data_IF_235010167715
#
_entry.id   IF_235010167715
#
_cell.length_a   1.000
_cell.length_b   1.000
_cell.length_c   1.000
_cell.angle_alpha   90.00
_cell.angle_beta   90.00
_cell.angle_gamma   90.00
#
_symmetry.space_group_name_H-M   'P 1'
#
loop_
_entity.id
_entity.type
_entity.pdbx_description
1 polymer ?
#
# COMPACT_ATOMS: atom_id res chain seq x y z
N UNK A 1 8.95 -14.75 18.34
CA UNK A 1 9.69 -16.24 18.46
C UNK A 1 8.96 -16.17 16.91
N UNK A 2 9.97 -16.50 16.15
CA UNK A 2 10.07 -17.11 14.48
C UNK A 2 9.68 -18.45 14.71
N UNK A 3 8.61 -18.90 14.09
CA UNK A 3 8.52 -20.30 14.14
C UNK A 3 8.72 -20.91 12.71
N UNK A 4 9.73 -21.90 12.94
CA UNK A 4 10.08 -22.49 12.33
C UNK A 4 9.03 -23.58 11.41
N UNK A 5 8.96 -23.49 10.01
CA UNK A 5 8.25 -24.36 9.09
C UNK A 5 9.31 -25.11 8.26
N UNK A 6 8.81 -26.69 8.33
CA UNK A 6 8.96 -27.45 7.94
C UNK A 6 8.58 -27.23 6.21
N UNK A 7 8.97 -27.39 5.34
CA UNK A 7 8.98 -27.19 3.95
C UNK A 7 9.50 -29.01 3.27
N UNK A 8 8.26 -29.35 2.80
CA UNK A 8 8.66 -30.38 1.91
C UNK A 8 8.87 -29.69 0.29
N UNK A 9 9.85 -30.41 -0.48
CA UNK A 9 9.70 -30.35 -2.06
C UNK A 9 8.83 -30.07 -2.36
N UNK A 10 8.88 -28.92 -2.96
CA UNK A 10 7.53 -28.49 -4.01
C UNK A 10 8.22 -27.76 -5.02
N UNK A 11 7.21 -28.79 -6.33
CA UNK A 11 7.22 -27.92 -7.46
C UNK A 11 6.28 -27.06 -7.88
N UNK A 12 6.45 -25.51 -7.43
CA UNK A 12 5.17 -25.09 -7.67
C UNK A 12 5.35 -23.90 -8.90
N UNK A 13 4.16 -23.46 -9.84
CA UNK A 13 4.01 -22.43 -10.96
C UNK A 13 4.62 -21.03 -10.52
N UNK A 14 3.68 -20.75 -9.38
CA UNK A 14 3.97 -19.26 -8.64
C UNK A 14 4.39 -19.82 -7.58
N UNK A 15 5.36 -18.80 -6.59
CA UNK A 15 5.62 -18.79 -5.13
C UNK A 15 5.73 -17.38 -5.07
N UNK A 16 4.90 -17.30 -3.93
CA UNK A 16 4.69 -15.59 -3.51
C UNK A 16 5.25 -15.61 -1.94
N UNK A 17 5.95 -15.00 -1.85
CA UNK A 17 6.66 -14.64 -1.43
C UNK A 17 6.59 -13.14 -0.16
N UNK A 18 6.88 -13.34 0.69
CA UNK A 18 5.91 -12.53 2.06
C UNK A 18 4.40 -12.62 1.99
N UNK A 19 4.05 -12.33 2.97
CA UNK A 19 2.49 -12.24 3.40
C UNK A 19 1.84 -10.95 3.31
N UNK A 20 2.27 -10.15 3.20
CA UNK A 20 2.38 -8.43 3.64
C UNK A 20 1.51 -8.19 2.11
N UNK A 21 0.33 -7.61 1.88
CA UNK A 21 -0.19 -7.18 0.76
C UNK A 21 -1.02 -8.41 -0.38
N UNK A 22 -0.59 -9.63 0.25
CA UNK A 22 -1.04 -10.35 -0.44
C UNK A 22 -2.36 -11.20 -0.05
N UNK A 23 -3.05 -10.72 0.25
CA UNK A 23 -4.55 -11.23 0.12
C UNK A 23 -5.59 -11.18 -0.41
N UNK A 24 -5.43 -10.08 -1.12
CA UNK A 24 -5.94 -9.73 -2.31
C UNK A 24 -5.29 -10.49 -4.00
N UNK A 25 -4.34 -11.48 -3.44
CA UNK A 25 -3.69 -11.95 -5.14
C UNK A 25 -4.29 -13.17 -5.24
N UNK A 26 -4.50 -14.33 -4.37
CA UNK A 26 -5.25 -15.47 -5.19
C UNK A 26 -6.19 -14.90 -5.85
N UNK A 27 -7.12 -13.71 -6.12
CA UNK A 27 -8.66 -13.33 -7.05
C UNK A 27 -7.32 -13.03 -8.28
N UNK A 28 -6.17 -12.94 -8.57
CA UNK A 28 -5.05 -12.48 -9.71
C UNK A 28 -4.59 -13.36 -10.22
N UNK A 29 -4.58 -14.76 -9.76
CA UNK A 29 -3.96 -15.58 -10.20
C UNK A 29 -4.45 -16.93 -10.85
N UNK A 30 -4.24 -17.34 -12.33
CA UNK A 30 -4.72 -18.18 -12.96
C UNK A 30 -4.99 -19.61 -11.90
N UNK A 31 -6.60 -19.99 -12.29
CA UNK A 31 -6.80 -20.94 -11.48
C UNK A 31 -6.36 -22.23 -11.32
N UNK A 32 -5.89 -22.49 -12.12
CA UNK A 32 -4.87 -24.29 -12.79
C UNK A 32 -3.22 -24.10 -12.29
N UNK A 33 -2.79 -22.91 -11.30
CA UNK A 33 -1.44 -23.00 -11.81
C UNK A 33 -1.38 -22.92 -9.60
N UNK A 34 -0.43 -24.07 -9.67
CA UNK A 34 -0.03 -24.74 -8.31
C UNK A 34 0.62 -23.30 -7.58
N UNK A 35 0.39 -22.76 -6.13
CA UNK A 35 0.43 -21.31 -6.03
C UNK A 35 0.90 -22.43 -4.40
N UNK A 36 2.73 -21.52 -4.44
CA UNK A 36 2.92 -21.67 -2.60
C UNK A 36 3.12 -20.40 -2.52
N UNK A 37 3.01 -20.11 -1.12
CA UNK A 37 3.19 -18.77 -0.19
C UNK A 37 4.59 -19.21 0.63
N UNK A 38 5.59 -18.08 0.76
CA UNK A 38 6.46 -18.23 1.46
C UNK A 38 6.75 -16.70 2.70
N UNK A 39 6.43 -16.84 3.92
CA UNK A 39 6.43 -15.74 4.89
C UNK A 39 7.62 -15.77 5.05
N UNK A 40 8.63 -15.22 4.59
CA UNK A 40 10.62 -15.17 4.98
C UNK A 40 10.65 -14.23 6.17
N UNK A 41 9.45 -13.17 6.19
CA UNK A 41 9.90 -12.05 7.40
C UNK A 41 9.29 -12.73 8.71
N UNK A 42 8.00 -13.25 9.00
CA UNK A 42 7.61 -13.48 10.31
C UNK A 42 8.03 -15.27 10.26
N UNK A 43 8.26 -16.02 9.64
CA UNK A 43 8.80 -17.50 9.40
C UNK A 43 9.43 -17.52 8.94
N UNK A 44 11.00 -18.71 9.41
CA UNK A 44 12.23 -18.87 8.60
C UNK A 44 11.88 -20.21 8.34
N UNK A 45 11.48 -20.70 6.78
CA UNK A 45 11.21 -21.74 6.36
C UNK A 45 12.79 -22.52 6.63
N UNK A 46 13.01 -24.14 6.72
CA UNK A 46 13.59 -24.65 6.93
C UNK A 46 13.58 -26.03 6.17
N UNK A 47 14.32 -26.09 5.17
CA UNK A 47 14.50 -27.06 4.76
C UNK A 47 15.55 -28.07 5.28
N UNK A 48 15.41 -29.32 5.96
CA UNK A 48 16.19 -30.60 5.83
C UNK A 48 16.05 -31.69 5.26
N UNK A 49 17.14 -30.97 4.36
CA UNK A 49 17.72 -32.01 2.88
C UNK A 49 18.97 -31.92 2.68
N UNK A 50 19.73 -33.17 2.00
CA UNK A 50 21.35 -32.56 1.71
C UNK A 50 20.56 -31.86 0.50
N UNK A 51 19.97 -31.67 0.14
CA UNK A 51 20.02 -31.19 -1.51
C UNK A 51 20.05 -29.29 -1.38
N UNK A 52 19.40 -29.32 -0.20
CA UNK A 52 19.37 -28.01 0.46
C UNK A 52 20.91 -27.44 1.05
N UNK A 53 21.20 -28.22 1.97
CA UNK A 53 22.01 -28.08 2.47
C UNK A 53 23.70 -27.82 1.60
N UNK A 54 23.93 -28.72 0.40
CA UNK A 54 24.33 -28.25 -0.88
C UNK A 54 24.04 -27.14 -1.47
N UNK A 55 23.48 -26.71 -1.76
CA UNK A 55 22.95 -25.55 -2.77
C UNK A 55 23.54 -24.48 -1.26
N UNK A 56 23.05 -24.36 -0.35
CA UNK A 56 23.36 -22.99 1.15
C UNK A 56 25.11 -22.96 0.82
N UNK A 57 25.28 -23.85 0.69
CA UNK A 57 26.94 -24.42 0.95
C UNK A 57 27.81 -23.84 -0.33
N UNK A 58 27.03 -23.84 -1.54
CA UNK A 58 27.67 -23.56 -2.64
C UNK A 58 27.10 -21.70 -2.77
N UNK A 59 25.93 -21.61 -2.36
CA UNK A 59 25.33 -20.13 -2.66
C UNK A 59 26.37 -19.03 -1.40
N UNK A 60 26.83 -20.08 -0.06
CA UNK A 60 27.83 -19.01 0.82
C UNK A 60 29.52 -18.71 -0.34
N UNK A 61 29.66 -19.80 -0.43
CA UNK A 61 31.02 -19.88 -1.75
C UNK A 61 30.85 -18.57 -2.77
N UNK A 62 29.73 -18.61 -3.16
CA UNK A 62 29.44 -17.39 -4.23
C UNK A 62 29.14 -16.14 -3.89
N UNK A 63 28.71 -15.86 -2.59
CA UNK A 63 28.39 -15.04 -2.09
C UNK A 63 29.45 -13.93 -1.13
N UNK A 64 30.43 -15.17 -1.44
CA UNK A 64 32.09 -14.47 -0.22
C UNK A 64 32.66 -14.20 -1.51
N UNK A 65 32.54 -14.56 -2.85
CA UNK A 65 33.52 -14.51 -3.79
C UNK A 65 33.55 -12.66 -4.40
N UNK A 66 31.45 -12.28 -4.02
CA UNK A 66 30.97 -10.78 -4.70
C UNK A 66 31.38 -10.46 -3.52
N UNK A 67 31.90 -10.30 -2.51
CA UNK A 67 32.16 -8.74 -1.83
C UNK A 67 31.17 -8.87 -0.81
N UNK A 68 30.25 -9.23 -0.52
CA UNK A 68 28.81 -9.10 -0.19
C UNK A 68 27.97 -10.43 0.73
N UNK A 69 28.67 -11.26 1.10
CA UNK A 69 28.12 -12.07 1.89
C UNK A 69 27.28 -11.86 2.90
N UNK A 70 26.18 -11.62 2.36
CA UNK A 70 24.75 -12.49 3.29
C UNK A 70 24.44 -13.39 3.53
N UNK A 71 24.54 -14.08 4.72
CA UNK A 71 24.11 -15.04 5.12
C UNK A 71 22.68 -15.20 4.71
N UNK A 72 21.98 -14.44 4.97
CA UNK A 72 20.40 -13.99 4.25
C UNK A 72 20.05 -14.10 2.49
N UNK A 73 20.70 -13.58 1.97
CA UNK A 73 20.71 -14.09 0.54
C UNK A 73 21.28 -15.44 0.62
N UNK A 74 22.35 -15.99 0.78
CA UNK A 74 22.64 -17.24 0.89
C UNK A 74 21.23 -18.04 0.87
N UNK A 75 21.10 -18.43 1.73
CA UNK A 75 19.89 -18.91 2.63
C UNK A 75 18.96 -18.78 1.34
N UNK A 76 18.27 -17.51 1.06
CA UNK A 76 16.80 -17.11 0.64
C UNK A 76 17.37 -17.70 -1.34
N UNK A 77 18.68 -17.13 -1.88
CA UNK A 77 19.45 -18.49 -2.62
C UNK A 77 19.20 -19.33 -3.05
N UNK A 78 19.62 -20.20 -1.92
CA UNK A 78 19.59 -21.63 -1.81
C UNK A 78 18.11 -22.31 -1.90
N UNK A 79 17.14 -21.41 -0.82
CA UNK A 79 15.72 -21.81 -0.84
C UNK A 79 15.03 -22.11 -2.11
N UNK A 80 14.95 -21.11 -3.06
CA UNK A 80 14.53 -20.43 -3.98
C UNK A 80 14.84 -21.73 -5.37
N UNK A 81 16.57 -21.83 -5.34
CA UNK A 81 17.27 -23.03 -6.25
C UNK A 81 16.09 -24.59 -6.03
N UNK A 82 16.53 -24.80 -4.81
CA UNK A 82 15.53 -25.88 -4.35
C UNK A 82 14.54 -26.06 -4.54
N UNK A 83 13.76 -24.52 -4.46
CA UNK A 83 11.76 -25.11 -5.20
C UNK A 83 11.50 -25.24 -6.49
N UNK A 84 12.79 -24.53 -7.05
CA UNK A 84 12.73 -24.42 -8.52
C UNK A 84 11.22 -23.57 -9.53
N UNK A 85 10.63 -22.75 -8.86
CA UNK A 85 9.64 -22.00 -8.73
C UNK A 85 9.25 -21.39 -9.89
N UNK A 86 8.44 -21.62 -11.26
CA UNK A 86 8.95 -21.22 -12.63
C UNK A 86 8.07 -19.53 -12.62
N UNK A 87 7.57 -18.81 -11.63
CA UNK A 87 7.82 -17.46 -11.05
C UNK A 87 7.67 -17.09 -9.50
N UNK A 88 8.20 -16.03 -9.33
CA UNK A 88 8.29 -15.44 -8.02
C UNK A 88 7.64 -14.23 -7.95
N UNK A 89 6.81 -14.15 -7.39
CA UNK A 89 5.57 -12.71 -7.41
C UNK A 89 5.59 -12.41 -5.46
N UNK A 90 6.17 -11.52 -5.68
CA UNK A 90 6.47 -10.18 -3.90
C UNK A 90 5.36 -9.01 -4.08
N UNK A 91 4.63 -8.85 -2.80
CA UNK A 91 3.68 -7.56 -2.97
C UNK A 91 5.07 -6.89 -1.83
N UNK A 92 6.38 -7.29 -1.36
CA UNK A 92 6.73 -6.64 -0.87
C UNK A 92 8.18 -6.12 -1.72
N UNK A 93 7.54 -5.28 -2.70
CA UNK A 93 8.50 -5.05 -3.96
C UNK A 93 9.80 -3.76 -3.39
N UNK A 94 10.09 -3.57 -2.11
CA UNK A 94 11.43 -3.02 -1.94
C UNK A 94 12.13 -3.76 -1.00
N UNK A 95 12.39 -5.40 -1.53
CA UNK A 95 13.13 -6.47 -1.07
C UNK A 95 13.75 -6.62 -2.22
N UNK A 96 15.48 -6.61 -1.19
CA UNK A 96 16.54 -6.18 -1.66
C UNK A 96 17.16 -7.39 -1.90
N UNK A 97 16.68 -8.69 -1.42
CA UNK A 97 17.28 -10.16 -1.87
C UNK A 97 16.56 -10.67 -2.51
N UNK A 98 15.35 -10.29 -3.12
CA UNK A 98 14.54 -10.79 -4.13
C UNK A 98 15.08 -9.95 -5.39
N UNK A 99 15.58 -8.62 -5.79
CA UNK A 99 16.07 -7.95 -6.07
C UNK A 99 17.46 -8.77 -6.94
N UNK A 100 18.43 -8.75 -6.08
CA UNK A 100 19.51 -9.25 -6.25
C UNK A 100 19.26 -10.74 -6.51
N UNK A 101 18.38 -11.54 -6.11
CA UNK A 101 18.07 -12.66 -6.64
C UNK A 101 17.89 -13.06 -8.04
N UNK A 102 17.13 -12.33 -8.67
CA UNK A 102 16.33 -11.63 -10.09
C UNK A 102 17.50 -11.14 -10.81
N UNK A 103 18.89 -10.84 -10.11
CA UNK A 103 19.46 -10.02 -10.84
C UNK A 103 20.52 -11.63 -10.90
N UNK A 104 21.00 -12.11 -10.28
CA UNK A 104 21.44 -13.19 -10.08
C UNK A 104 21.05 -14.64 -11.27
N UNK A 105 19.54 -14.67 -11.20
CA UNK A 105 19.40 -15.78 -12.04
C UNK A 105 17.99 -15.03 -13.12
N UNK A 106 18.37 -14.74 -13.86
CA UNK A 106 17.50 -13.87 -14.99
C UNK A 106 16.48 -14.71 -15.74
N UNK A 107 16.48 -16.08 -15.59
CA UNK A 107 15.72 -17.26 -15.85
C UNK A 107 14.46 -17.56 -15.16
N UNK A 108 14.53 -17.06 -13.86
CA UNK A 108 13.50 -17.27 -12.92
C UNK A 108 12.64 -15.52 -13.16
N UNK A 109 11.44 -15.17 -13.54
CA UNK A 109 10.63 -14.05 -13.81
C UNK A 109 10.46 -14.02 -11.97
N UNK A 110 11.23 -12.65 -11.46
CA UNK A 110 10.41 -11.91 -10.30
C UNK A 110 9.80 -11.25 -11.08
N UNK A 111 8.59 -10.80 -10.18
CA UNK A 111 7.18 -9.82 -10.51
C UNK A 111 7.80 -9.22 -8.63
N UNK A 112 7.61 -7.85 -8.45
CA UNK A 112 7.60 -7.17 -7.52
C UNK A 112 6.27 -6.21 -7.95
N UNK A 113 5.34 -6.36 -7.11
CA UNK A 113 3.87 -5.60 -6.89
C UNK A 113 3.90 -4.32 -5.90
N UNK A 114 4.04 -2.91 -6.06
CA UNK A 114 3.88 -1.76 -5.16
C UNK A 114 2.10 -2.40 -4.73
N UNK A 115 2.39 -2.11 -3.13
CA UNK A 115 1.78 -1.90 -1.91
C UNK A 115 0.93 -1.03 -1.15
N UNK A 116 2.08 0.08 -1.44
CA UNK A 116 2.45 1.84 -0.67
C UNK A 116 3.06 2.21 -1.84
N UNK A 117 2.51 3.53 -1.00
CA UNK A 117 3.26 4.80 -1.97
C UNK A 117 4.60 4.72 -1.55
N UNK A 118 5.66 5.12 -2.40
CA UNK A 118 7.13 5.07 -2.40
C UNK A 118 7.44 6.56 -2.07
N UNK A 119 9.32 6.52 -1.37
CA UNK A 119 9.81 7.83 -1.06
C UNK A 119 10.95 7.74 -1.77
N UNK A 120 11.29 8.98 -1.48
CA UNK A 120 12.95 9.11 -1.44
C UNK A 120 13.70 8.97 -0.13
N UNK A 121 13.06 8.83 0.54
CA UNK A 121 13.59 8.88 2.33
C UNK A 121 13.86 7.45 2.78
N UNK A 122 13.96 6.44 1.84
CA UNK A 122 14.21 4.89 3.00
C UNK A 122 13.43 4.17 2.62
N UNK A 123 12.32 4.14 1.95
CA UNK A 123 11.08 3.32 1.38
C UNK A 123 11.66 2.10 0.46
N UNK A 124 12.65 2.84 -0.39
CA UNK A 124 13.09 2.14 -1.64
C UNK A 124 14.51 1.97 -1.22
N UNK A 125 15.38 1.46 -1.76
CA UNK A 125 17.04 1.65 -2.00
C UNK A 125 17.52 2.21 -3.31
N UNK A 126 18.73 3.19 -3.23
CA UNK A 126 19.35 3.74 -3.98
C UNK A 126 20.02 2.92 -4.62
N UNK A 127 20.38 3.15 -6.04
CA UNK A 127 21.29 2.33 -6.82
C UNK A 127 20.87 0.55 -7.17
N UNK A 128 19.77 0.48 -7.18
CA UNK A 128 19.39 -1.16 -7.00
C UNK A 128 18.75 -1.04 -8.41
N UNK A 129 18.67 -2.44 -8.44
CA UNK A 129 18.22 -2.69 -9.79
C UNK A 129 17.41 -3.94 -9.73
N UNK A 130 15.68 -3.00 -10.52
CA UNK A 130 14.81 -4.00 -9.75
C UNK A 130 14.33 -5.23 -11.14
N UNK A 131 13.76 -5.77 -11.07
CA UNK A 131 13.01 -7.22 -12.13
C UNK A 131 11.99 -6.49 -12.57
N UNK A 132 10.66 -6.94 -12.48
CA UNK A 132 9.56 -6.94 -12.97
C UNK A 132 8.62 -6.07 -12.04
N UNK A 133 8.40 -4.41 -12.43
CA UNK A 133 8.05 -3.60 -11.06
C UNK A 133 6.69 -3.55 -11.48
N UNK A 134 5.28 -3.80 -11.04
CA UNK A 134 3.93 -2.90 -11.30
C UNK A 134 4.02 -2.44 -10.85
N UNK A 135 3.85 -1.10 -10.93
CA UNK A 135 3.77 0.08 -10.07
C UNK A 135 2.25 0.66 -10.33
N UNK A 136 2.10 1.47 -9.15
CA UNK A 136 0.61 2.08 -8.81
C UNK A 136 0.60 3.45 -10.19
N UNK A 137 1.57 4.18 -10.66
CA UNK A 137 1.59 5.00 -11.54
C UNK A 137 2.43 5.23 -11.97
N UNK A 138 2.39 6.29 -12.88
CA UNK A 138 4.01 7.23 -13.42
C UNK A 138 5.08 7.70 -12.62
N UNK A 139 4.41 8.53 -11.47
CA UNK A 139 5.01 8.49 -10.33
C UNK A 139 6.05 8.32 -9.54
N UNK A 140 6.43 7.10 -9.69
CA UNK A 140 7.05 6.15 -9.26
C UNK A 140 8.51 6.16 -10.20
N UNK A 141 8.37 6.59 -11.30
CA UNK A 141 9.44 6.70 -12.20
C UNK A 141 10.69 8.06 -11.99
N UNK A 142 9.83 8.92 -11.23
CA UNK A 142 10.59 9.59 -10.59
C UNK A 142 11.56 9.54 -9.27
N UNK A 143 10.55 9.06 -8.29
CA UNK A 143 11.38 8.35 -7.05
C UNK A 143 12.60 7.74 -7.63
N UNK A 144 12.20 6.51 -8.76
CA UNK A 144 13.54 5.44 -9.41
C UNK A 144 14.21 6.50 -9.74
N UNK A 145 14.07 7.46 -10.43
CA UNK A 145 15.06 8.44 -10.98
C UNK A 145 15.96 8.81 -10.21
N UNK A 146 15.30 9.94 -9.06
CA UNK A 146 15.67 10.46 -7.86
C UNK A 146 16.99 9.54 -7.25
N UNK A 147 16.28 8.21 -7.07
CA UNK A 147 16.97 7.07 -6.19
C UNK A 147 18.10 6.46 -7.10
N UNK A 148 18.13 6.58 -8.66
CA UNK A 148 19.18 5.60 -9.56
C UNK A 148 18.87 4.37 -9.80
N UNK A 149 17.31 4.15 -9.09
CA UNK A 149 16.80 2.59 -9.45
C UNK A 149 16.87 2.23 -10.88
N UNK A 150 16.78 1.14 -11.46
CA UNK A 150 16.54 0.47 -12.75
C UNK A 150 15.68 -0.26 -12.83
N UNK A 151 14.74 -0.36 -13.94
CA UNK A 151 13.90 -1.70 -14.01
C UNK A 151 14.27 -2.23 -15.26
N UNK A 152 14.24 -3.87 -14.75
CA UNK A 152 14.21 -4.24 -16.78
C UNK A 152 12.94 -4.17 -17.17
N UNK A 153 11.25 -3.98 -16.45
CA UNK A 153 10.47 -4.08 -16.84
C UNK A 153 9.89 -3.26 -15.97
N UNK A 154 9.33 -1.97 -15.99
CA UNK A 154 8.73 -1.37 -15.21
C UNK A 154 7.13 -1.02 -15.61
N UNK A 155 5.70 -1.43 -15.30
CA UNK A 155 4.23 -1.38 -16.08
C UNK A 155 3.39 -0.73 -14.95
N UNK A 156 3.04 0.67 -15.19
CA UNK A 156 2.27 1.22 -14.40
C UNK A 156 0.85 0.44 -14.57
N UNK A 157 0.36 -0.40 -13.68
CA UNK A 157 -1.15 -1.01 -13.68
C UNK A 157 -1.78 -0.70 -11.96
N UNK A 158 -1.97 -0.16 -11.79
CA UNK A 158 -2.74 0.75 -10.75
C UNK A 158 -3.35 -0.30 -9.25
N UNK A 159 -3.79 0.15 -8.45
CA UNK A 159 -3.98 -1.07 -7.26
C UNK A 159 -5.01 -1.91 -7.25
N UNK A 160 -4.25 -3.36 -6.86
CA UNK A 160 -4.94 -4.27 -7.06
C UNK A 160 -6.40 -4.26 -6.41
N UNK A 161 -5.98 -3.62 -4.71
CA UNK A 161 -7.09 -3.46 -4.19
C UNK A 161 -8.01 -2.28 -4.36
N UNK A 162 -7.92 -1.40 -5.06
CA UNK A 162 -8.76 -0.71 -5.40
C UNK A 162 -9.36 -1.03 -6.72
N UNK A 163 -8.89 -2.14 -7.79
CA UNK A 163 -9.50 -2.75 -8.97
C UNK A 163 -10.34 -3.41 -8.51
N UNK A 164 -10.25 -4.39 -7.64
CA UNK A 164 -11.07 -5.43 -6.28
C UNK A 164 -12.69 -4.62 -5.79
N UNK A 165 -12.27 -3.72 -5.35
CA UNK A 165 -12.90 -2.79 -4.68
C UNK A 165 -14.45 -2.29 -5.30
N UNK A 166 -13.35 -1.37 -6.76
CA UNK A 166 -14.65 -1.20 -7.95
C UNK A 166 -14.89 -2.16 -8.66
N UNK A 167 -14.99 -3.81 -8.51
CA UNK A 167 -15.42 -4.55 -9.26
C UNK A 167 -16.34 -5.09 -7.98
N UNK A 168 -16.12 -4.77 -6.95
CA UNK A 168 -16.95 -5.64 -6.21
C UNK A 168 -18.45 -4.06 -5.34
N UNK A 169 -17.70 -3.23 -5.53
CA UNK A 169 -18.71 -1.87 -5.37
C UNK A 169 -20.28 -1.73 -6.30
N UNK A 170 -19.72 -2.51 -7.63
CA UNK A 170 -20.97 -2.50 -8.93
C UNK A 170 -21.64 -3.47 -8.69
N UNK A 171 -21.78 -4.39 -7.50
CA UNK A 171 -22.90 -5.58 -7.08
C UNK A 171 -23.42 -5.24 -5.74
N UNK A 172 -22.52 -4.29 -5.12
CA UNK A 172 -23.42 -4.04 -3.84
C UNK A 172 -23.96 -2.41 -3.77
N UNK A 173 -24.74 -2.25 -3.13
CA UNK A 173 -25.00 -0.81 -2.80
C UNK A 173 -24.43 -0.56 -1.07
N UNK A 174 -23.69 0.01 -0.92
CA UNK A 174 -22.77 0.30 0.46
C UNK A 174 -23.74 0.84 1.16
N UNK A 175 -23.53 1.04 2.45
CA UNK A 175 -24.43 2.41 3.55
C UNK A 175 -22.96 3.19 3.33
N UNK A 176 -23.40 4.73 2.89
CA UNK A 176 -23.29 5.61 2.19
C UNK A 176 -23.00 6.63 3.25
N UNK A 177 -21.86 7.79 3.32
CA UNK A 177 -21.64 8.53 4.56
C UNK A 177 -21.15 9.89 3.51
N UNK A 178 -21.62 10.92 4.62
CA UNK A 178 -21.45 12.08 3.88
C UNK A 178 -19.33 12.63 4.44
N UNK A 179 -19.40 12.43 4.97
CA UNK A 179 -17.70 12.35 5.13
C UNK A 179 -17.07 11.03 5.47
N UNK A 180 -15.71 10.91 4.89
CA UNK A 180 -14.65 9.30 6.11
C UNK A 180 -13.32 10.38 6.15
N UNK A 181 -12.92 10.19 7.45
CA UNK A 181 -11.61 9.85 7.57
C UNK A 181 -10.75 9.18 7.68
N UNK A 182 -9.85 8.72 6.97
CA UNK A 182 -9.11 7.77 6.91
C UNK A 182 -7.93 8.01 7.69
N UNK A 183 -7.86 7.22 8.93
CA UNK A 183 -6.58 7.19 10.29
C UNK A 183 -5.73 6.78 9.65
N UNK A 184 -4.81 7.59 10.56
CA UNK A 184 -3.21 7.31 10.33
C UNK A 184 -2.78 6.99 11.66
N UNK A 185 -3.53 6.45 12.66
CA UNK A 185 -3.04 6.05 14.06
C UNK A 185 -1.82 4.62 13.97
N UNK A 186 -1.31 5.24 15.07
CA UNK A 186 0.24 4.17 15.34
C UNK A 186 0.13 4.44 16.80
N UNK A 187 0.22 3.39 17.52
CA UNK A 187 0.98 3.11 18.72
C UNK A 187 1.81 3.71 19.96
N UNK A 188 2.83 3.72 18.34
CA UNK A 188 3.93 4.44 18.60
C UNK A 188 4.13 5.99 18.96
N UNK A 189 2.65 6.89 18.95
CA UNK A 189 2.86 8.22 18.55
C UNK A 189 2.71 8.33 19.86
N UNK A 190 2.13 7.66 20.86
CA UNK A 190 1.65 7.61 22.27
C UNK A 190 2.09 7.35 23.36
N UNK A 191 3.54 6.64 23.42
CA UNK A 191 4.30 6.10 24.39
C UNK A 191 5.14 7.63 24.95
N UNK A 192 5.47 7.20 26.53
CA UNK A 192 6.52 8.59 26.69
C UNK A 192 8.24 7.95 26.05
N UNK A 193 8.12 7.25 25.24
CA UNK A 193 9.21 6.82 23.98
C UNK A 193 9.19 7.62 22.63
N UNK A 194 7.89 8.18 22.59
CA UNK A 194 7.52 9.10 21.25
C UNK A 194 8.40 9.91 20.99
N UNK A 195 9.24 9.87 19.45
CA UNK A 195 10.12 11.20 19.22
C UNK A 195 9.33 12.69 18.88
N UNK A 196 10.05 13.56 19.03
CA UNK A 196 9.33 15.11 18.82
C UNK A 196 8.55 15.15 17.43
N UNK A 197 9.07 14.44 16.42
CA UNK A 197 8.14 14.02 14.95
C UNK A 197 7.05 13.45 15.12
N UNK A 198 7.22 12.30 16.06
CA UNK A 198 5.77 11.29 16.07
C UNK A 198 4.58 12.20 16.65
N UNK A 199 5.11 12.95 18.12
CA UNK A 199 4.68 13.66 18.69
C UNK A 199 3.93 14.74 17.72
N UNK A 200 4.79 15.77 17.27
CA UNK A 200 4.08 16.53 16.14
C UNK A 200 3.15 16.13 14.68
N UNK A 201 3.49 15.07 14.59
CA UNK A 201 2.57 14.16 13.74
C UNK A 201 0.96 14.09 14.47
N UNK A 202 1.17 13.46 15.53
CA UNK A 202 -0.34 13.20 16.19
C UNK A 202 -0.99 14.19 16.63
N UNK A 203 -0.01 15.14 16.64
CA UNK A 203 -0.84 16.73 16.90
C UNK A 203 -1.71 17.53 15.68
N UNK A 204 -0.97 17.06 14.79
CA UNK A 204 -1.88 17.85 13.10
C UNK A 204 -2.67 16.82 13.11
N UNK A 205 -3.01 15.52 13.12
CA UNK A 205 -3.82 14.19 13.01
C UNK A 205 -4.94 14.48 14.03
N UNK A 206 -4.61 15.39 14.83
CA UNK A 206 -5.75 15.37 15.63
C UNK A 206 -6.18 16.34 15.42
N UNK A 207 -5.19 17.54 15.28
CA UNK A 207 -6.17 18.90 14.80
C UNK A 207 -7.02 18.45 13.69
N UNK A 208 -6.52 17.81 12.45
CA UNK A 208 -7.55 17.55 11.27
C UNK A 208 -8.89 16.97 11.53
N UNK A 209 -8.68 15.96 12.59
CA UNK A 209 -9.86 15.07 12.94
C UNK A 209 -11.09 16.24 13.90
N UNK A 210 -10.55 16.86 14.66
CA UNK A 210 -11.13 17.76 15.59
C UNK A 210 -11.93 19.10 14.44
N UNK A 211 -11.17 18.87 13.34
CA UNK A 211 -11.87 20.17 12.36
C UNK A 211 -12.82 19.52 12.03
N UNK A 212 -13.11 17.95 11.35
CA UNK A 212 -13.89 17.25 11.05
C UNK A 212 -14.92 17.03 12.19
N UNK A 213 -14.69 16.70 13.06
CA UNK A 213 -15.60 16.72 14.33
C UNK A 213 -16.63 17.80 14.09
N UNK A 214 -16.27 18.88 14.35
CA UNK A 214 -16.60 20.36 14.32
C UNK A 214 -17.69 20.37 13.01
N UNK A 215 -16.85 20.49 12.07
CA UNK A 215 -17.70 20.26 10.18
C UNK A 215 -19.30 19.35 10.35
N UNK A 216 -19.16 17.95 10.72
CA UNK A 216 -19.93 17.18 10.69
C UNK A 216 -20.74 17.83 11.85
N UNK A 217 -20.61 18.19 13.09
CA UNK A 217 -21.71 18.95 14.45
C UNK A 217 -22.29 19.79 12.99
N UNK A 218 -21.69 20.72 12.81
CA UNK A 218 -22.04 22.34 11.95
C UNK A 218 -22.72 21.97 11.24
N UNK A 219 -22.85 20.58 10.43
CA UNK A 219 -24.08 20.36 9.31
C UNK A 219 -24.46 19.02 9.19
N UNK A 220 -24.34 18.83 10.75
CA UNK A 220 -25.45 17.38 10.53
C UNK A 220 -25.35 16.04 10.32
N UNK A 221 -24.04 15.52 10.13
CA UNK A 221 -23.35 14.79 8.66
C UNK A 221 -23.40 13.78 9.62
N UNK A 222 -23.72 12.32 8.43
CA UNK A 222 -22.83 11.19 8.85
C UNK A 222 -21.31 10.85 8.63
N UNK A 223 -20.88 10.40 9.54
CA UNK A 223 -19.10 10.77 9.89
C UNK A 223 -18.82 8.79 10.03
N UNK A 224 -17.90 8.47 9.08
CA UNK A 224 -16.74 7.22 9.09
C UNK A 224 -15.73 7.55 9.37
N UNK A 225 -15.26 6.78 10.42
CA UNK A 225 -13.78 6.58 10.67
C UNK A 225 -13.05 5.05 10.09
N UNK A 226 -11.94 5.14 9.12
CA UNK A 226 -11.94 4.34 8.20
C UNK A 226 -10.18 4.31 9.17
N UNK A 227 -10.43 2.72 9.80
CA UNK A 227 -9.38 2.49 10.88
C UNK A 227 -8.24 2.11 10.46
N UNK A 228 -7.08 2.29 10.48
CA UNK A 228 -5.64 1.57 10.51
C UNK A 228 -5.33 0.36 10.81
N UNK A 229 -5.41 -0.11 12.26
CA UNK A 229 -4.97 -1.39 12.28
C UNK A 229 -5.78 -2.45 12.42
N UNK A 230 -5.22 -3.15 12.79
CA UNK A 230 -5.91 -4.25 12.05
C UNK A 230 -6.15 -5.77 13.55
N UNK A 231 -4.94 -5.36 14.78
CA UNK A 231 -4.91 -6.25 15.82
C UNK A 231 -5.87 -5.91 16.78
N UNK A 232 -6.65 -6.68 16.85
CA UNK A 232 -7.64 -6.66 18.46
C UNK A 232 -7.71 -5.36 19.31
N UNK A 233 -6.17 -5.87 19.84
CA UNK A 233 -6.24 -4.34 21.13
C UNK A 233 -5.64 -3.08 20.31
N UNK A 234 -4.90 -3.08 18.95
CA UNK A 234 -4.80 -1.63 19.06
C UNK A 234 -6.09 -1.08 18.05
N UNK A 235 -6.73 -2.38 17.58
CA UNK A 235 -7.91 -1.18 16.78
C UNK A 235 -9.21 -1.16 17.89
N UNK A 236 -8.92 -1.60 19.52
CA UNK A 236 -9.78 -0.88 20.55
C UNK A 236 -9.38 0.16 21.26
N UNK A 237 -7.83 0.35 20.85
CA UNK A 237 -7.12 2.02 20.96
C UNK A 237 -7.66 2.89 20.17
N UNK A 238 -7.63 2.28 18.98
CA UNK A 238 -7.72 3.27 18.07
C UNK A 238 -9.09 3.79 18.26
N UNK A 239 -10.11 3.02 17.97
CA UNK A 239 -11.18 3.14 18.41
C UNK A 239 -11.85 4.39 19.86
N UNK A 240 -11.03 3.94 20.86
CA UNK A 240 -11.25 4.64 21.87
C UNK A 240 -10.41 6.15 21.82
N UNK A 241 -9.40 6.28 21.42
CA UNK A 241 -8.82 7.26 20.94
C UNK A 241 -9.40 8.39 19.84
N UNK A 242 -9.97 7.83 18.90
CA UNK A 242 -10.97 8.65 18.15
C UNK A 242 -12.54 9.29 18.87
N UNK A 243 -13.01 7.82 19.29
CA UNK A 243 -14.39 8.83 20.09
C UNK A 243 -14.20 9.36 21.10
N UNK A 244 -13.31 9.62 21.83
CA UNK A 244 -12.78 10.19 23.13
C UNK A 244 -12.69 11.66 22.27
N UNK A 245 -11.67 11.75 20.90
CA UNK A 245 -11.98 13.56 20.46
C UNK A 245 -13.25 13.88 19.80
N UNK A 246 -14.15 12.60 19.53
CA UNK A 246 -15.67 13.10 18.92
C UNK A 246 -15.70 13.56 19.49
N UNK A 247 -16.04 13.61 21.38
CA UNK A 247 -17.09 14.38 22.35
C UNK A 247 -18.44 13.60 21.85
N UNK A 248 -19.33 14.60 21.67
CA UNK A 248 -20.71 14.14 21.11
C UNK A 248 -20.89 13.59 19.55
N UNK A 249 -20.07 14.03 18.52
CA UNK A 249 -20.16 13.50 17.39
C UNK A 249 -20.53 11.89 17.34
N UNK A 250 -21.25 11.08 16.55
CA UNK A 250 -21.27 10.07 16.40
C UNK A 250 -20.64 9.30 15.49
N UNK A 251 -19.51 8.25 16.15
CA UNK A 251 -18.90 8.31 15.01
C UNK A 251 -19.35 6.48 14.19
N UNK A 252 -18.73 6.58 12.98
CA UNK A 252 -19.40 4.71 12.92
C UNK A 252 -17.81 4.52 12.14
N UNK A 253 -17.45 2.80 12.55
CA UNK A 253 -15.83 2.55 12.68
C UNK A 253 -15.98 1.61 11.54
N UNK A 254 -15.10 1.64 10.25
CA UNK A 254 -15.09 0.61 9.70
C UNK A 254 -13.51 0.15 9.60
N UNK A 255 -13.63 -1.01 9.85
CA UNK A 255 -11.89 -2.07 9.86
C UNK A 255 -11.60 -2.99 9.12
N UNK A 256 -10.69 -3.25 8.52
CA UNK A 256 -10.32 -4.38 7.76
C UNK A 256 -9.72 -4.88 8.74
N UNK A 257 -10.61 -5.80 9.10
CA UNK A 257 -10.04 -7.29 10.38
C UNK A 257 -9.20 -8.15 9.86
N UNK A 258 -9.89 -9.20 8.61
CA UNK A 258 -10.02 -10.41 8.48
C UNK A 258 -9.21 -10.28 6.73
N UNK A 259 -8.61 -11.03 6.10
CA UNK A 259 -8.71 -11.49 4.79
C UNK A 259 -9.84 -11.47 3.92
N UNK A 260 -11.13 -11.80 4.50
CA UNK A 260 -12.08 -11.56 4.52
C UNK A 260 -12.87 -10.16 3.71
N UNK A 261 -12.35 -9.25 4.61
CA UNK A 261 -12.90 -8.17 4.69
C UNK A 261 -11.86 -6.85 4.44
N UNK A 262 -10.53 -7.53 3.81
CA UNK A 262 -9.95 -6.27 2.90
C UNK A 262 -9.96 -5.26 2.26
N UNK A 263 -10.86 -5.02 1.59
CA UNK A 263 -11.79 -4.43 0.69
C UNK A 263 -12.30 -3.56 1.64
N UNK A 264 -12.97 -4.08 2.61
CA UNK A 264 -14.34 -2.90 3.91
C UNK A 264 -14.00 -1.95 3.74
N UNK A 265 -12.17 -1.17 3.85
CA UNK A 265 -11.63 0.54 3.75
C UNK A 265 -11.94 0.78 2.70
N UNK A 266 -11.86 0.25 1.15
CA UNK A 266 -11.90 0.79 0.13
C UNK A 266 -13.30 0.92 -0.45
N UNK A 267 -14.59 -0.41 0.35
CA UNK A 267 -15.54 0.28 -0.28
C UNK A 267 -16.31 1.19 0.77
N UNK A 268 -16.04 1.40 1.71
CA UNK A 268 -16.29 2.57 2.59
C UNK A 268 -15.98 3.92 2.61
N UNK A 269 -14.87 4.04 2.08
CA UNK A 269 -13.88 5.22 1.22
C UNK A 269 -15.22 5.16 -0.47
N UNK A 270 -15.00 4.18 -1.15
CA UNK A 270 -15.78 4.65 -2.50
C UNK A 270 -17.11 4.73 -2.15
N UNK A 271 -17.75 4.53 -0.80
CA UNK A 271 -19.16 5.06 -1.00
C UNK A 271 -19.44 5.97 -0.38
N UNK A 272 -18.88 6.45 0.15
CA UNK A 272 -18.19 8.35 1.08
C UNK A 272 -18.39 9.18 -0.18
N UNK A 273 -18.95 10.85 0.34
CA UNK A 273 -19.34 11.65 -0.67
C UNK A 273 -18.18 12.47 -0.38
N UNK A 274 -17.70 12.66 0.60
CA UNK A 274 -16.25 13.46 0.57
C UNK A 274 -15.04 12.47 1.67
N UNK A 275 -13.78 12.77 1.52
CA UNK A 275 -12.78 11.72 2.38
C UNK A 275 -11.79 12.81 2.79
N UNK A 276 -11.40 12.72 3.74
CA UNK A 276 -9.95 13.37 4.68
C UNK A 276 -9.16 12.49 4.86
N UNK A 277 -7.83 12.72 4.61
CA UNK A 277 -7.26 11.96 4.76
C UNK A 277 -5.47 12.68 5.27
N UNK A 278 -4.80 12.22 6.20
CA UNK A 278 -3.21 12.56 6.53
C UNK A 278 -2.41 12.69 5.39
N UNK A 279 -2.29 11.65 4.91
CA UNK A 279 -1.25 11.20 3.66
C UNK A 279 -1.35 9.31 3.37
N UNK A 280 -2.30 8.93 3.63
CA UNK A 280 -2.57 7.46 2.90
C UNK A 280 -2.50 7.39 2.15
N UNK A 281 -1.93 5.93 1.63
CA UNK A 281 -2.21 5.47 0.80
C UNK A 281 -3.93 5.23 -0.43
N UNK A 282 -3.97 4.46 0.92
CA UNK A 282 -5.94 4.80 0.36
C UNK A 282 -6.53 5.84 0.03
N UNK A 283 -5.92 6.73 0.55
CA UNK A 283 -6.69 8.33 0.30
C UNK A 283 -6.12 8.71 -1.26
N UNK A 284 -5.04 8.17 -1.72
CA UNK A 284 -4.79 8.58 -3.08
C UNK A 284 -5.14 7.62 -3.98
N UNK A 285 -5.81 6.56 -3.22
CA UNK A 285 -6.56 5.43 -4.34
C UNK A 285 -7.50 5.98 -4.88
N UNK A 286 -8.23 6.68 -3.71
CA UNK A 286 -9.88 6.65 -3.84
C UNK A 286 -9.66 7.87 -4.37
N UNK A 287 -8.80 9.20 -4.48
CA UNK A 287 -8.80 10.33 -5.39
C UNK A 287 -8.57 9.72 -6.59
N UNK A 288 -7.62 8.67 -6.67
CA UNK A 288 -7.33 8.08 -8.42
C UNK A 288 -8.85 7.46 -8.69
N UNK A 289 -9.88 7.11 -7.89
CA UNK A 289 -11.41 6.62 -8.36
C UNK A 289 -12.12 7.32 -8.55
N UNK A 290 -11.35 8.84 -8.55
CA UNK A 290 -12.44 10.05 -8.99
C UNK A 290 -13.35 10.63 -7.93
N UNK A 291 -12.78 9.84 -6.80
CA UNK A 291 -13.72 10.33 -5.25
C UNK A 291 -13.46 11.65 -4.97
N UNK A 292 -14.02 12.28 -4.12
CA UNK A 292 -14.01 14.00 -3.95
C UNK A 292 -13.17 13.29 -2.32
N UNK A 293 -11.58 14.16 -2.58
CA UNK A 293 -10.47 13.73 -1.03
C UNK A 293 -9.98 15.20 -1.22
N UNK A 294 -9.82 15.36 0.04
CA UNK A 294 -8.55 16.18 0.68
C UNK A 294 -7.52 15.97 1.52
N UNK A 295 -6.34 16.47 0.65
CA UNK A 295 -4.56 15.55 1.82
C UNK A 295 -4.89 16.75 2.94
N UNK A 296 -4.82 16.39 4.13
CA UNK A 296 -4.70 16.81 5.37
C UNK A 296 -3.29 17.02 5.20
N UNK A 297 -2.12 16.42 5.25
CA UNK A 297 -1.18 16.40 5.14
C UNK A 297 -0.16 17.80 5.35
N UNK A 298 -0.89 18.47 3.82
CA UNK A 298 -0.42 19.90 3.47
C UNK A 298 -0.57 21.24 4.48
N UNK A 299 -1.60 21.06 5.42
CA UNK A 299 -1.82 21.41 6.60
C UNK A 299 -0.08 21.97 7.20
N UNK A 300 0.77 21.26 7.08
CA UNK A 300 2.40 21.14 7.54
C UNK A 300 2.96 20.72 6.72
N UNK A 301 3.76 21.34 5.81
CA UNK A 301 4.70 21.10 5.01
C UNK A 301 6.41 19.90 6.10
N UNK A 302 6.40 19.55 6.68
CA UNK A 302 6.86 18.42 8.06
C UNK A 302 6.54 17.31 8.07
N UNK A 303 4.92 17.36 7.90
CA UNK A 303 4.26 16.24 7.23
C UNK A 303 4.39 15.60 5.93
N UNK A 304 4.59 16.23 4.92
CA UNK A 304 4.84 15.94 3.66
C UNK A 304 6.09 15.14 3.69
N UNK A 305 7.22 15.80 4.38
CA UNK A 305 8.64 15.37 4.44
C UNK A 305 8.56 14.03 5.57
N UNK A 306 7.75 13.79 6.19
CA UNK A 306 7.95 12.83 6.93
C UNK A 306 7.26 11.43 6.95
N UNK A 307 6.33 11.93 6.09
CA UNK A 307 5.58 10.69 5.31
C UNK A 307 6.32 10.46 3.91
N UNK A 308 7.32 10.88 3.34
CA UNK A 308 7.39 10.79 2.24
C UNK A 308 6.61 11.18 0.42
N UNK A 309 5.36 11.64 0.81
CA UNK A 309 4.71 12.18 -0.38
C UNK A 309 4.44 13.37 -1.14
N UNK A 310 5.88 14.14 -1.12
CA UNK A 310 6.52 14.99 -1.89
C UNK A 310 5.66 14.84 -2.95
N UNK A 311 6.03 13.64 -3.86
CA UNK A 311 6.11 13.73 -5.08
C UNK A 311 4.23 13.52 -5.63
N UNK A 312 4.03 12.83 -4.89
CA UNK A 312 2.55 12.82 -4.95
C UNK A 312 1.29 14.23 -4.64
N UNK A 313 1.85 14.66 -3.56
CA UNK A 313 1.48 15.85 -3.74
C UNK A 313 1.78 16.83 -4.51
N UNK A 314 2.90 16.84 -5.07
CA UNK A 314 2.79 17.98 -6.49
C UNK A 314 2.18 17.56 -7.02
N UNK A 315 1.83 16.85 -7.47
CA UNK A 315 0.61 16.33 -8.96
C UNK A 315 -0.75 17.12 -8.16
N UNK A 316 -1.06 16.78 -7.35
CA UNK A 316 -2.51 17.01 -6.51
C UNK A 316 -2.50 18.20 -6.73
N UNK A 317 -3.77 19.00 -7.66
CA UNK A 317 -4.42 20.41 -7.81
C UNK A 317 -4.63 21.12 -6.36
N UNK A 318 -4.75 22.35 -5.86
CA UNK A 318 -4.90 23.28 -5.13
C UNK A 318 -5.86 22.96 -4.22
N UNK A 319 -7.45 22.64 -5.38
CA UNK A 319 -8.44 22.35 -4.75
C UNK A 319 -8.67 21.23 -3.66
N UNK A 320 -7.77 20.24 -3.86
CA UNK A 320 -8.09 18.99 -3.33
C UNK A 320 -6.67 18.99 -1.69
N UNK A 321 -6.14 20.12 -1.56
CA UNK A 321 -5.10 20.41 -0.62
C UNK A 321 -5.69 21.33 0.43
N UNK A 322 -5.00 20.90 1.75
CA UNK A 322 -5.20 22.18 2.51
C UNK A 322 -4.35 23.41 1.97
N UNK A 323 -4.50 24.52 2.66
CA UNK A 323 -3.30 25.43 3.06
C UNK A 323 -2.84 24.90 4.34
N UNK A 324 -1.12 25.28 4.14
CA UNK A 324 -0.08 25.65 4.84
C UNK A 324 -0.63 26.24 6.36
N UNK A 325 -0.67 25.88 7.39
CA UNK A 325 -1.16 26.27 8.65
C UNK A 325 -2.74 26.78 8.66
N UNK A 326 -3.75 26.51 7.81
CA UNK A 326 -5.04 26.55 7.43
C UNK A 326 -5.80 26.63 8.77
N UNK A 327 -6.75 27.57 8.63
CA UNK A 327 -7.69 27.47 10.03
C UNK A 327 -8.74 26.61 9.66
N UNK A 328 -9.86 26.32 10.69
CA UNK A 328 -10.85 25.73 10.96
C UNK A 328 -11.98 25.76 9.27
N UNK A 329 -11.85 27.22 9.61
CA UNK A 329 -12.73 28.22 8.56
C UNK A 329 -12.38 27.69 7.20
N UNK A 330 -10.91 27.80 6.65
CA UNK A 330 -10.03 27.05 5.79
C UNK A 330 -11.19 26.14 5.35
N UNK A 331 -10.64 24.92 6.59
CA UNK A 331 -11.12 23.42 5.83
C UNK A 331 -12.52 23.69 5.86
N UNK A 332 -13.72 24.22 6.59
CA UNK A 332 -14.91 24.39 6.21
C UNK A 332 -15.44 24.72 4.67
N UNK A 333 -14.68 25.63 4.20
CA UNK A 333 -14.92 25.95 2.84
C UNK A 333 -14.48 25.39 1.84
N UNK A 334 -13.54 24.74 2.30
CA UNK A 334 -12.81 23.31 1.65
C UNK A 334 -13.80 22.46 1.16
N UNK A 335 -14.12 21.50 1.89
CA UNK A 335 -15.26 20.54 2.61
C UNK A 335 -16.27 21.26 1.71
N UNK A 336 -16.84 22.41 1.99
CA UNK A 336 -18.19 22.90 1.16
C UNK A 336 -18.36 23.59 -0.27
N UNK A 337 -16.89 23.57 -0.73
CA UNK A 337 -16.68 23.69 -2.14
C UNK A 337 -16.26 22.18 -2.94
N UNK A 338 -16.22 21.33 -2.43
CA UNK A 338 -15.85 19.92 -2.85
C UNK A 338 -16.86 19.56 -2.78
N UNK A 339 -18.22 19.17 -2.01
CA UNK A 339 -19.16 18.69 -1.61
C UNK A 339 -20.22 19.09 -2.41
N UNK A 340 -20.16 20.88 -2.69
CA UNK A 340 -21.44 21.26 -4.25
C UNK A 340 -20.47 20.92 -5.05
N UNK A 341 -19.50 20.71 -5.02
CA UNK A 341 -19.05 20.66 -6.93
C UNK A 341 -19.60 19.10 -7.67
N UNK A 342 -20.04 19.49 -9.10
CA UNK A 342 -20.23 18.42 -9.89
C UNK A 342 -20.07 17.07 -10.11
N UNK A 343 -19.72 16.00 -9.82
CA UNK A 343 -18.64 14.95 -9.67
C UNK A 343 -18.25 14.97 -11.03
N UNK A 344 -18.94 15.37 -12.24
CA UNK A 344 -18.41 15.62 -13.58
C UNK A 344 -17.19 16.47 -14.01
N UNK A 345 -17.58 17.89 -13.25
CA UNK A 345 -16.66 19.37 -13.04
C UNK A 345 -15.22 18.48 -11.89
N UNK A 346 -15.60 17.86 -10.84
CA UNK A 346 -14.10 17.42 -9.86
C UNK A 346 -13.47 16.41 -11.04
N UNK A 347 -13.87 15.15 -11.94
CA UNK A 347 -13.41 14.16 -12.22
C UNK A 347 -12.50 15.41 -13.54
N UNK A 348 -13.08 16.22 -13.90
CA UNK A 348 -12.22 16.75 -14.87
C UNK A 348 -10.99 17.63 -14.39
N UNK A 349 -11.20 18.36 -13.44
CA UNK A 349 -10.11 19.31 -12.90
C UNK A 349 -8.82 18.26 -11.84
N UNK A 350 -9.37 16.65 -12.04
CA UNK A 350 -8.23 16.01 -11.27
C UNK A 350 -8.01 15.02 -12.04
N UNK A 351 -8.32 14.75 -12.78
CA UNK A 351 -7.85 13.38 -14.29
C UNK A 351 -6.43 13.41 -14.63
N UNK A 352 -5.75 14.52 -14.70
CA UNK A 352 -4.22 14.29 -15.34
C UNK A 352 -3.57 14.15 -13.81
N UNK A 353 -3.86 13.88 -12.39
CA UNK A 353 -3.07 14.03 -11.56
C UNK A 353 -3.57 12.62 -11.18
N UNK A 354 -4.73 12.20 -11.16
CA UNK A 354 -5.07 10.65 -11.03
C UNK A 354 -4.80 9.55 -11.85
N UNK A 355 -4.65 9.78 -12.95
CA UNK A 355 -3.91 9.16 -14.44
C UNK A 355 -2.35 8.99 -13.76
N UNK A 356 -1.57 9.97 -13.47
CA UNK A 356 -0.39 10.23 -12.88
C UNK A 356 0.01 9.44 -11.78
N UNK A 357 -1.00 9.84 -10.89
CA UNK A 357 -1.03 8.89 -9.65
C UNK A 357 -1.10 7.45 -9.71
N UNK A 358 -2.04 6.96 -10.55
CA UNK A 358 -2.89 5.24 -10.68
C UNK A 358 -3.06 5.30 -11.66
N UNK A 359 -2.25 4.43 -12.64
CA UNK A 359 -2.61 4.30 -13.75
C UNK A 359 -3.91 3.18 -13.54
N UNK A 360 -5.42 3.85 -13.60
CA UNK A 360 -6.52 2.32 -13.99
C UNK A 360 -6.50 2.26 -15.37
N UNK A 361 -6.36 1.03 -15.79
CA UNK A 361 -6.56 0.78 -17.10
C UNK A 361 -7.98 1.09 -17.52
N UNK A 362 -8.66 1.65 -18.86
CA UNK A 362 -9.86 1.67 -18.98
C UNK A 362 -10.95 0.32 -19.15
N UNK A 363 -10.06 -0.70 -19.70
CA UNK A 363 -10.65 -1.51 -20.29
C UNK A 363 -10.60 -2.71 -19.85
N UNK A 364 -9.72 -2.75 -18.98
CA UNK A 364 -9.41 -3.86 -17.72
C UNK A 364 -8.94 -3.37 -16.34
N UNK A 365 -9.62 -4.11 -15.32
CA UNK A 365 -9.08 -4.13 -13.46
C UNK A 365 -7.50 -4.48 -13.63
N UNK A 366 -6.79 -3.78 -12.91
CA UNK A 366 -5.35 -3.77 -12.42
C UNK A 366 -5.74 -5.80 -11.62
N UNK A 367 -6.36 -6.38 -11.53
CA UNK A 367 -6.22 -7.76 -10.91
C UNK A 367 -6.54 -8.40 -11.85
N UNK A 368 -7.01 -8.41 -13.53
CA UNK A 368 -7.07 -9.06 -14.63
C UNK A 368 -5.64 -8.99 -14.96
N UNK A 369 -5.39 -7.70 -15.31
CA UNK A 369 -4.08 -7.39 -15.51
C UNK A 369 -2.70 -8.00 -15.31
N UNK A 370 -2.50 -8.31 -14.00
CA UNK A 370 -1.84 -9.06 -13.55
C UNK A 370 -2.25 -11.10 -13.56
N UNK A 371 -3.16 -11.09 -13.60
CA UNK A 371 -3.48 -12.16 -13.70
C UNK A 371 -3.17 -13.14 -15.68
N UNK A 372 -3.55 -12.12 -16.27
CA UNK A 372 -3.10 -11.92 -17.72
C UNK A 372 -1.06 -12.14 -17.88
N UNK A 373 -0.67 -11.29 -17.45
CA UNK A 373 0.76 -11.37 -16.94
C UNK A 373 0.84 -12.42 -16.35
N UNK A 374 0.41 -12.77 -15.38
CA UNK A 374 1.18 -14.29 -15.03
C UNK A 374 0.64 -15.36 -15.89
N UNK A 375 -0.43 -15.33 -16.61
CA UNK A 375 -0.63 -16.37 -17.65
C UNK A 375 0.69 -16.55 -18.84
N UNK A 376 1.14 -15.30 -19.15
CA UNK A 376 1.95 -14.98 -20.06
C UNK A 376 3.12 -15.24 -19.57
N UNK A 377 3.61 -15.41 -18.33
CA UNK A 377 4.91 -15.82 -17.91
C UNK A 377 5.01 -17.09 -17.62
N UNK A 378 3.88 -17.92 -17.27
CA UNK A 378 3.41 -19.12 -16.87
C UNK A 378 3.56 -20.16 -18.68
N UNK A 379 2.67 -19.51 -19.36
CA UNK A 379 3.19 -19.83 -20.79
C UNK A 379 4.39 -19.89 -21.75
N UNK A 380 5.52 -19.38 -21.47
CA UNK A 380 6.90 -19.60 -21.58
C UNK A 380 7.88 -20.46 -21.01
#
# INVERSE_FOLDING_TARGET
MTSITWLRKFNCDVLVIDVIGTGCLPKCLPQDCHVETLDIRNRKPLLLDLGFLFLLCQSLVFSSRKGGGHIGYAWLSALLKRLTPRLIISCADNNRLLAKYAEDNPEVPVVLIQNALRDTQGSMTSGQDLPIYLAFGEVEKEIFHALDIRCKEYRPIGSIKLGLALAQEAIKAPQTFDLAFISHYRPEMFGAKSSSLQQHIECCQRRLFEFCCQYVRNRSLSFCVITKTREPEAQFAERAYYTRLADDVSLHFVCADKAEKELDSYLAGLSSNLIIHPGSTLGFELFAAGKKVILGATIDPELIRAWGVEHYVGRLPDSVKLKAGGSEADFFLRCDTLRTMPDTQYCDLTREAAQSLMSMPTDEHPHETIKSLISEYLSR
#
